data_IF_446339031082
#
_entry.id   IF_446339031082
#
_cell.length_a   1.000
_cell.length_b   1.000
_cell.length_c   1.000
_cell.angle_alpha   90.00
_cell.angle_beta   90.00
_cell.angle_gamma   90.00
#
_symmetry.space_group_name_H-M   'P 1'
#
loop_
_entity.id
_entity.type
_entity.pdbx_description
1 polymer ?
#
# COMPACT_ATOMS: atom_id res chain seq x y z
N UNK A 1 -6.80 -6.98 -20.94
CA UNK A 1 -6.72 -5.32 -20.72
C UNK A 1 -6.54 -5.28 -18.88
N UNK A 2 -5.86 -4.85 -17.96
CA UNK A 2 -5.32 -4.49 -17.27
C UNK A 2 -6.30 -3.49 -16.30
N UNK A 3 -6.94 -3.43 -17.24
CA UNK A 3 -7.98 -1.75 -16.19
C UNK A 3 -9.19 -2.54 -15.01
N UNK A 4 -9.13 -3.61 -15.09
CA UNK A 4 -10.25 -4.46 -14.45
C UNK A 4 -9.90 -5.00 -12.81
N UNK A 5 -8.10 -5.03 -13.03
CA UNK A 5 -7.60 -5.89 -12.18
C UNK A 5 -8.05 -5.09 -10.92
N UNK A 6 -8.51 -5.68 -9.44
CA UNK A 6 -9.06 -5.54 -8.32
C UNK A 6 -8.19 -5.52 -7.41
N UNK A 7 -8.34 -4.17 -6.65
CA UNK A 7 -7.04 -4.39 -5.60
C UNK A 7 -7.81 -4.89 -4.36
N UNK A 8 -7.04 -5.97 -3.51
CA UNK A 8 -7.54 -6.26 -2.62
C UNK A 8 -6.37 -7.02 -1.53
N UNK A 9 -6.50 -6.93 -0.77
CA UNK A 9 -5.89 -7.47 0.92
C UNK A 9 -6.20 -9.02 1.38
N UNK A 10 -5.63 -9.41 1.82
CA UNK A 10 -5.58 -10.48 2.51
C UNK A 10 -5.57 -10.65 4.17
N UNK A 11 -6.34 -10.63 5.11
CA UNK A 11 -6.15 -10.40 6.21
C UNK A 11 -6.50 -11.82 7.56
N UNK A 12 -5.47 -11.88 7.97
CA UNK A 12 -5.90 -12.88 8.96
C UNK A 12 -7.11 -12.43 10.21
N UNK A 13 -8.07 -12.97 10.13
CA UNK A 13 -8.66 -12.65 11.54
C UNK A 13 -8.51 -12.85 12.99
N UNK A 14 -10.04 -13.03 13.89
CA UNK A 14 -9.07 -13.48 14.96
C UNK A 14 -9.10 -15.00 14.89
N UNK A 15 -10.21 -15.66 14.26
CA UNK A 15 -10.21 -17.05 14.30
C UNK A 15 -8.78 -17.51 13.53
N UNK A 16 -7.64 -16.64 13.20
CA UNK A 16 -6.55 -17.36 12.24
C UNK A 16 -7.34 -17.25 10.95
N UNK A 17 -8.07 -17.38 10.13
CA UNK A 17 -8.76 -17.56 8.63
C UNK A 17 -8.60 -16.05 8.18
N UNK A 18 -7.46 -16.23 6.81
CA UNK A 18 -7.21 -15.19 5.75
C UNK A 18 -8.45 -15.14 5.18
N UNK A 19 -9.33 -13.50 5.50
CA UNK A 19 -10.17 -13.26 4.78
C UNK A 19 -9.68 -11.87 3.88
N UNK A 20 -10.52 -12.35 2.39
CA UNK A 20 -9.91 -10.99 1.45
C UNK A 20 -10.84 -10.27 1.32
N UNK A 21 -10.45 -8.64 1.06
CA UNK A 21 -11.08 -7.38 0.91
C UNK A 21 -11.13 -6.45 -0.27
N UNK A 22 -11.79 -6.53 -1.14
CA UNK A 22 -11.44 -5.50 -2.40
C UNK A 22 -11.76 -4.42 -1.80
N UNK A 23 -10.83 -3.44 -2.43
CA UNK A 23 -10.93 -1.95 -1.86
C UNK A 23 -11.93 -1.71 -3.04
N UNK A 24 -12.65 -1.75 -4.25
CA UNK A 24 -13.49 -1.50 -4.98
C UNK A 24 -12.77 -0.24 -6.02
N UNK A 25 -13.26 0.54 -6.32
CA UNK A 25 -12.88 1.16 -7.48
C UNK A 25 -11.46 2.53 -6.81
N UNK A 26 -11.11 2.69 -7.93
CA UNK A 26 -9.89 3.66 -6.74
C UNK A 26 -10.56 4.98 -7.24
N UNK A 27 -10.16 6.11 -6.66
CA UNK A 27 -10.66 7.25 -7.30
C UNK A 27 -9.18 8.24 -7.22
N UNK A 28 -9.74 9.42 -8.20
CA UNK A 28 -7.88 10.24 -8.04
C UNK A 28 -7.53 10.64 -6.72
N UNK A 29 -8.77 10.72 -5.67
CA UNK A 29 -8.12 11.47 -4.67
C UNK A 29 -6.83 10.29 -3.73
N UNK A 30 -7.32 8.78 -4.04
CA UNK A 30 -6.41 7.68 -3.61
C UNK A 30 -4.81 7.67 -4.38
N UNK A 31 -4.52 8.26 -5.29
CA UNK A 31 -3.82 8.47 -6.43
C UNK A 31 -2.83 9.61 -5.60
N UNK A 32 -3.47 10.65 -5.67
CA UNK A 32 -3.02 11.72 -5.20
C UNK A 32 -2.57 11.64 -3.51
N UNK A 33 -3.21 10.91 -2.77
CA UNK A 33 -2.53 10.44 -1.49
C UNK A 33 -0.92 9.80 -1.46
N UNK A 34 -1.19 8.55 -2.37
CA UNK A 34 -0.08 8.04 -2.89
C UNK A 34 1.12 8.48 -3.36
N UNK A 35 0.95 8.95 -4.27
CA UNK A 35 1.76 10.52 -4.99
C UNK A 35 2.48 11.22 -3.63
N UNK A 36 1.37 11.80 -2.50
CA UNK A 36 2.12 13.02 -1.52
C UNK A 36 2.73 11.59 -0.86
N UNK A 37 2.43 10.65 -0.19
CA UNK A 37 3.42 9.90 0.48
C UNK A 37 4.75 9.36 0.47
N UNK A 38 4.58 9.19 -0.91
CA UNK A 38 5.98 8.94 -1.72
C UNK A 38 6.74 9.65 -1.75
N UNK A 39 6.46 11.21 -2.05
CA UNK A 39 7.13 12.18 -1.98
C UNK A 39 7.71 12.97 -0.37
N UNK A 40 6.85 12.09 0.08
CA UNK A 40 7.16 12.42 1.68
C UNK A 40 8.45 10.93 2.30
N UNK A 41 8.02 10.30 1.52
CA UNK A 41 9.08 9.13 1.65
C UNK A 41 10.71 9.17 1.29
N UNK A 42 10.83 10.45 -0.09
CA UNK A 42 11.87 10.48 -0.51
C UNK A 42 12.53 11.40 -0.09
N UNK A 43 12.27 12.26 0.66
CA UNK A 43 12.58 13.27 1.32
C UNK A 43 13.87 13.00 2.41
N UNK A 44 15.04 14.00 1.78
CA UNK A 44 16.38 13.48 2.51
C UNK A 44 16.86 15.08 3.11
N UNK A 45 17.43 14.66 4.10
CA UNK A 45 18.39 15.88 4.93
C UNK A 45 19.69 16.31 3.65
N UNK A 46 20.38 17.03 4.57
CA UNK A 46 21.28 18.31 3.67
C UNK A 46 22.33 16.88 3.79
N UNK A 47 22.39 15.78 4.72
CA UNK A 47 23.49 14.17 4.29
C UNK A 47 22.68 13.64 3.67
N UNK A 48 21.74 13.75 2.89
CA UNK A 48 21.18 12.40 2.10
C UNK A 48 20.55 10.85 2.92
N UNK A 49 20.18 11.22 4.53
CA UNK A 49 19.51 10.85 5.48
C UNK A 49 18.12 10.95 5.13
N UNK A 50 17.59 10.05 5.06
CA UNK A 50 15.88 9.76 5.20
C UNK A 50 15.46 10.50 6.25
N UNK A 51 14.38 11.90 5.96
CA UNK A 51 13.70 12.87 7.16
C UNK A 51 12.85 11.98 7.99
N UNK A 52 12.52 10.75 7.14
CA UNK A 52 11.40 9.86 7.96
C UNK A 52 11.62 8.67 8.38
N UNK A 53 11.98 8.32 9.77
CA UNK A 53 12.62 6.66 9.96
C UNK A 53 11.23 5.53 9.42
N UNK A 54 12.00 4.54 9.57
CA UNK A 54 11.26 3.40 8.96
C UNK A 54 9.89 3.13 9.28
N UNK A 55 9.73 3.25 10.59
CA UNK A 55 8.86 3.69 11.57
C UNK A 55 7.66 4.33 11.24
N UNK A 56 8.12 5.51 10.85
CA UNK A 56 7.05 6.86 10.65
C UNK A 56 6.94 6.08 8.61
N UNK A 57 7.97 6.03 8.06
CA UNK A 57 7.45 5.40 6.81
C UNK A 57 6.21 4.13 6.77
N UNK A 58 6.66 3.52 7.18
CA UNK A 58 5.35 2.24 7.55
C UNK A 58 4.15 2.39 8.23
N UNK A 59 3.97 3.02 8.81
CA UNK A 59 2.61 3.84 9.79
C UNK A 59 1.99 4.80 8.72
N UNK A 60 3.36 5.69 7.52
CA UNK A 60 2.14 6.17 6.21
C UNK A 60 1.44 5.06 5.46
N UNK A 61 2.52 4.11 5.16
CA UNK A 61 1.71 3.22 3.84
C UNK A 61 0.66 2.57 4.82
N UNK A 62 0.51 2.28 5.76
CA UNK A 62 -0.51 1.60 6.52
C UNK A 62 -1.75 2.55 6.74
N UNK A 63 -1.49 3.67 6.94
CA UNK A 63 -2.54 4.57 6.71
C UNK A 63 -3.53 4.92 5.64
N UNK A 64 -2.50 5.18 4.54
CA UNK A 64 -2.75 4.94 2.92
C UNK A 64 -3.65 4.10 2.45
N UNK A 65 -3.39 2.68 3.49
CA UNK A 65 -4.21 1.82 2.87
C UNK A 65 -5.90 1.42 3.50
N UNK A 66 -5.26 1.71 4.99
CA UNK A 66 -6.81 1.44 5.33
C UNK A 66 -7.24 2.88 5.22
N UNK A 67 -7.09 4.00 5.55
CA UNK A 67 -7.75 5.32 5.54
C UNK A 67 -8.10 5.85 4.10
N UNK A 68 -7.25 5.29 2.98
CA UNK A 68 -7.51 5.77 1.33
C UNK A 68 -7.79 5.03 0.59
N UNK A 69 -7.35 4.10 0.41
CA UNK A 69 -7.41 2.71 -0.66
C UNK A 69 -9.02 1.92 0.08
N UNK A 70 -8.66 1.58 1.53
CA UNK A 70 -10.10 0.76 1.47
C UNK A 70 -10.70 1.57 2.65
N UNK A 71 -10.48 2.95 2.04
CA UNK A 71 -11.84 3.78 3.00
C UNK A 71 -13.47 3.17 2.94
N UNK A 72 -13.65 2.65 1.88
CA UNK A 72 -15.45 2.23 2.12
C UNK A 72 -15.33 1.03 2.68
N UNK A 73 -13.91 0.11 3.24
CA UNK A 73 -14.16 -1.17 3.59
C UNK A 73 -14.25 -0.85 5.10
N UNK A 74 -15.33 -0.96 5.87
CA UNK A 74 -14.87 -0.69 7.41
C UNK A 74 -13.85 -1.56 7.80
N UNK A 75 -13.88 -3.05 7.48
CA UNK A 75 -13.33 -4.08 8.60
C UNK A 75 -11.90 -3.89 8.12
N UNK A 76 -11.29 -3.04 7.27
CA UNK A 76 -9.68 -2.79 6.59
C UNK A 76 -9.42 -1.91 7.20
N UNK A 77 -9.26 -2.00 8.93
CA UNK A 77 -8.66 -0.53 9.66
C UNK A 77 -6.84 -0.82 9.82
N UNK A 78 -6.54 0.82 10.50
CA UNK A 78 -5.06 0.25 10.51
C UNK A 78 -4.79 -1.16 11.84
N UNK A 79 -5.35 -1.13 12.81
CA UNK A 79 -5.49 -2.14 13.63
C UNK A 79 -5.70 -3.64 13.17
N UNK A 80 -6.97 -3.67 12.24
CA UNK A 80 -6.49 -4.86 11.36
C UNK A 80 -5.56 -5.31 10.55
N UNK A 81 -5.01 -4.12 9.94
CA UNK A 81 -3.76 -4.80 9.00
C UNK A 81 -2.68 -5.02 9.86
N UNK A 82 -2.05 -4.56 11.13
CA UNK A 82 -1.19 -5.14 12.30
C UNK A 82 -1.29 -6.29 12.57
N UNK A 83 -2.21 -6.86 13.01
CA UNK A 83 -2.88 -7.52 13.31
C UNK A 83 -3.16 -8.91 12.49
N UNK A 84 -3.71 -8.43 11.46
CA UNK A 84 -4.00 -9.67 10.44
C UNK A 84 -2.82 -10.56 9.54
N UNK A 85 -1.57 -9.36 9.47
CA UNK A 85 -0.37 -9.79 8.75
C UNK A 85 0.80 -10.22 9.45
N UNK A 86 1.09 -11.20 8.75
CA UNK A 86 2.59 -11.30 9.45
C UNK A 86 3.61 -10.62 9.15
N UNK A 87 4.66 -10.49 10.54
CA UNK A 87 5.13 -9.42 10.42
C UNK A 87 6.69 -9.52 9.70
N UNK A 88 6.71 -10.69 8.65
CA UNK A 88 8.00 -10.57 7.88
C UNK A 88 7.25 -10.21 6.66
N UNK A 89 5.85 -10.09 6.42
CA UNK A 89 4.90 -10.06 4.93
C UNK A 89 4.63 -8.68 5.14
N UNK A 90 4.59 -7.83 5.90
CA UNK A 90 3.63 -6.64 6.27
C UNK A 90 4.57 -5.22 4.82
N UNK A 91 5.62 -5.12 4.97
CA UNK A 91 6.10 -3.95 4.02
C UNK A 91 5.81 -4.66 2.32
N UNK A 92 5.84 -6.05 2.35
CA UNK A 92 5.27 -6.74 0.89
C UNK A 92 4.12 -6.50 0.55
N UNK A 93 3.25 -6.85 1.88
CA UNK A 93 1.92 -6.61 1.27
C UNK A 93 1.30 -5.27 1.18
N UNK A 94 2.01 -4.07 1.92
CA UNK A 94 1.26 -2.44 1.61
C UNK A 94 1.95 -2.40 0.69
N UNK A 95 3.34 -2.81 -0.09
CA UNK A 95 3.82 -2.04 -0.91
C UNK A 95 3.04 -2.59 -2.55
N UNK A 96 2.42 -3.82 -2.40
CA UNK A 96 1.68 -4.59 -3.61
C UNK A 96 0.38 -4.10 -3.69
N UNK A 97 -0.01 -4.07 -2.32
CA UNK A 97 -1.46 -2.78 -2.57
C UNK A 97 -1.68 -1.81 -3.19
N UNK A 98 -0.57 -0.70 -2.59
CA UNK A 98 -0.42 0.48 -2.90
C UNK A 98 -0.02 0.57 -4.34
N UNK A 99 1.01 -0.09 -4.55
CA UNK A 99 1.07 -0.48 -6.24
C UNK A 99 -0.06 -0.70 -7.53
N UNK A 100 -0.72 -1.94 -6.32
CA UNK A 100 -2.22 -2.00 -7.55
C UNK A 100 -2.98 -1.03 -7.18
N UNK A 101 -3.19 -0.10 -6.18
CA UNK A 101 -3.99 1.00 -6.66
C UNK A 101 -3.41 2.20 -7.08
N UNK A 102 -2.39 2.35 -7.50
CA UNK A 102 -1.48 3.39 -8.70
C UNK A 102 -2.09 2.89 -10.05
N UNK A 103 -2.23 1.86 -10.21
CA UNK A 103 -2.88 1.05 -11.67
C UNK A 103 -0.60 0.22 -12.16
N UNK A 104 0.05 0.04 -11.26
CA UNK A 104 1.57 -0.07 -11.55
C UNK A 104 1.42 -1.73 -11.17
N UNK A 105 1.91 -2.23 -12.30
CA UNK A 105 2.60 -4.24 -11.98
C UNK A 105 3.94 -4.49 -12.12
N UNK A 106 4.39 -5.35 -11.77
CA UNK A 106 5.70 -5.94 -11.51
C UNK A 106 5.91 -5.61 -13.24
N UNK A 107 5.32 -6.40 -14.28
CA UNK A 107 5.08 -6.07 -15.75
C UNK A 107 5.67 -4.49 -16.17
N UNK A 108 5.18 -3.54 -15.63
CA UNK A 108 5.47 -1.97 -15.49
C UNK A 108 6.58 -1.94 -14.84
N UNK A 109 7.09 -2.40 -14.30
CA UNK A 109 8.47 -1.86 -13.56
C UNK A 109 9.83 -2.96 -14.15
N UNK A 110 9.14 -4.18 -15.03
CA UNK A 110 10.04 -4.46 -15.90
C UNK A 110 10.75 -4.07 -16.53
N UNK A 111 9.34 -3.89 -17.53
CA UNK A 111 10.03 -2.83 -18.67
C UNK A 111 10.85 -1.64 -18.63
N UNK A 112 10.11 -0.90 -17.55
CA UNK A 112 10.83 0.40 -17.25
C UNK A 112 12.23 -0.06 -16.77
N UNK A 113 12.67 -1.01 -16.21
CA UNK A 113 14.06 -1.12 -15.83
C UNK A 113 14.60 -1.89 -17.10
N UNK A 114 14.27 -2.85 -18.15
CA UNK A 114 14.11 -2.89 -19.21
C UNK A 114 14.79 -1.95 -20.42
N UNK A 115 13.93 -1.25 -20.45
CA UNK A 115 13.83 0.01 -21.34
C UNK A 115 15.12 1.31 -21.21
N UNK A 116 16.04 0.73 -20.42
CA UNK A 116 17.03 1.32 -20.08
C UNK A 116 18.31 0.86 -20.78
#
# INVERSE_FOLDING_TARGET
MAANKQVTIKLENQEGKLVEYKAGKIMARTTRDAMKMYSQMEQVDSKGVPVLSEIEQLDLMIDLVANSIFKRVEEVTEDAILDGIEGDKLTDVLQEVIMGAMGISEEDIKEAEEGK
#
